data_IF_897451144303
#
_entry.id   IF_897451144303
#
_cell.length_a   1.000
_cell.length_b   1.000
_cell.length_c   1.000
_cell.angle_alpha   90.00
_cell.angle_beta   90.00
_cell.angle_gamma   90.00
#
_symmetry.space_group_name_H-M   'P 1'
#
loop_
_entity.id
_entity.type
_entity.pdbx_description
1 polymer ?
#
# COMPACT_ATOMS: atom_id res chain seq x y z
N UNK A 1 -22.74 -5.38 -8.34
CA UNK A 1 -21.73 -4.93 -7.44
C UNK A 1 -21.26 -6.23 -6.40
N UNK A 2 -22.21 -6.86 -6.24
CA UNK A 2 -21.58 -8.38 -5.31
C UNK A 2 -21.61 -9.42 -5.57
N UNK A 3 -21.04 -9.22 -7.26
CA UNK A 3 -20.90 -10.38 -8.04
C UNK A 3 -18.91 -9.68 -7.76
N UNK A 4 -18.95 -9.06 -8.67
CA UNK A 4 -17.80 -8.49 -8.71
C UNK A 4 -17.16 -8.28 -6.89
N UNK A 5 -17.33 -8.01 -6.02
CA UNK A 5 -16.94 -8.57 -4.60
C UNK A 5 -16.71 -10.10 -4.72
N UNK A 6 -17.39 -11.34 -5.24
CA UNK A 6 -17.15 -12.13 -4.77
C UNK A 6 -16.39 -12.96 -5.59
N UNK A 7 -15.89 -12.27 -7.11
CA UNK A 7 -14.85 -12.62 -8.25
C UNK A 7 -13.64 -11.60 -7.28
N UNK A 8 -13.53 -11.11 -6.31
CA UNK A 8 -12.40 -10.63 -6.32
C UNK A 8 -12.18 -9.69 -7.39
N UNK A 9 -12.46 -9.26 -7.63
CA UNK A 9 -12.51 -7.67 -8.65
C UNK A 9 -12.66 -6.66 -8.35
N UNK A 10 -13.60 -6.37 -6.51
CA UNK A 10 -13.44 -5.64 -5.81
C UNK A 10 -13.11 -6.28 -4.49
N UNK A 11 -12.59 -4.90 -3.76
CA UNK A 11 -12.26 -5.47 -2.44
C UNK A 11 -13.47 -4.85 -1.19
N UNK A 12 -14.22 -3.89 -1.73
CA UNK A 12 -15.41 -3.45 -1.02
C UNK A 12 -16.48 -2.95 -1.97
N UNK A 13 -17.69 -2.67 -1.27
CA UNK A 13 -19.03 -2.96 -1.74
C UNK A 13 -20.01 -1.61 -0.92
N UNK A 14 -20.06 -0.39 -1.53
CA UNK A 14 -20.55 0.38 -0.10
C UNK A 14 -22.01 0.65 -0.97
N UNK A 15 -23.32 0.85 0.21
CA UNK A 15 -24.31 0.96 -0.40
C UNK A 15 -24.39 2.71 -0.58
N UNK A 16 -24.98 3.33 -1.55
CA UNK A 16 -25.09 4.26 -2.63
C UNK A 16 -25.29 5.36 -1.55
N UNK A 17 -25.65 5.30 -0.74
CA UNK A 17 -25.92 6.59 0.32
C UNK A 17 -24.45 6.93 1.24
N UNK A 18 -23.88 5.84 1.54
CA UNK A 18 -22.91 5.96 2.05
C UNK A 18 -21.27 5.52 1.12
N UNK A 19 -21.88 5.84 0.21
CA UNK A 19 -20.01 5.47 -0.99
C UNK A 19 -19.09 6.58 -0.42
N UNK A 20 -19.21 7.78 -0.62
CA UNK A 20 -18.91 8.96 -0.64
C UNK A 20 -18.26 8.81 0.48
N UNK A 21 -19.03 9.07 1.65
CA UNK A 21 -17.97 8.39 2.95
C UNK A 21 -16.93 7.89 3.07
N UNK A 22 -18.05 6.29 2.91
CA UNK A 22 -17.07 5.12 3.22
C UNK A 22 -15.66 5.01 2.30
N UNK A 23 -15.53 5.38 0.69
CA UNK A 23 -14.67 5.07 0.44
C UNK A 23 -13.73 6.04 0.36
N UNK A 24 -14.09 7.86 0.77
CA UNK A 24 -13.18 8.60 1.36
C UNK A 24 -12.40 8.20 2.67
N UNK A 25 -12.67 7.87 3.43
CA UNK A 25 -12.44 6.71 4.41
C UNK A 25 -11.06 6.08 4.56
N UNK A 26 -11.82 4.96 3.65
CA UNK A 26 -10.54 4.10 2.65
C UNK A 26 -9.63 4.65 2.29
N UNK A 27 -9.75 5.50 1.49
CA UNK A 27 -8.41 6.70 0.93
C UNK A 27 -8.05 7.25 1.76
N UNK A 28 -8.19 7.71 2.78
CA UNK A 28 -7.58 8.71 3.70
C UNK A 28 -6.49 7.03 4.59
N UNK A 29 -7.03 6.30 4.92
CA UNK A 29 -6.08 5.07 5.30
C UNK A 29 -5.08 4.78 4.53
N UNK A 30 -5.54 4.55 3.68
CA UNK A 30 -4.09 4.16 2.29
C UNK A 30 -3.33 5.35 2.25
N UNK A 31 -4.12 6.16 2.06
CA UNK A 31 -2.50 7.32 2.29
C UNK A 31 -2.18 7.51 3.83
N UNK A 32 -2.52 7.42 4.74
CA UNK A 32 -1.83 7.10 5.64
C UNK A 32 -0.58 5.79 6.05
N UNK A 33 -0.91 4.95 5.32
CA UNK A 33 0.42 4.20 4.83
C UNK A 33 1.86 4.84 4.54
N UNK A 34 2.97 3.65 4.88
CA UNK A 34 3.93 4.53 4.33
C UNK A 34 4.69 4.38 3.06
N UNK A 35 4.82 5.79 2.76
CA UNK A 35 4.77 6.03 0.89
C UNK A 35 5.75 5.20 0.32
N UNK A 36 7.28 5.03 1.04
CA UNK A 36 8.17 4.20 0.48
C UNK A 36 7.31 2.44 0.24
N UNK A 37 6.81 1.95 1.41
CA UNK A 37 6.33 0.76 0.69
C UNK A 37 5.08 0.67 -0.06
N UNK A 38 4.18 1.97 -0.19
CA UNK A 38 3.43 1.47 -1.81
C UNK A 38 4.07 1.61 -2.56
N UNK A 39 4.69 2.67 -2.87
CA UNK A 39 6.28 2.32 -4.30
C UNK A 39 6.50 1.23 -4.46
N UNK A 40 7.18 0.76 -3.33
CA UNK A 40 7.91 -0.75 -3.40
C UNK A 40 6.59 -1.66 -4.00
N UNK A 41 5.71 -1.73 -3.55
CA UNK A 41 4.55 -2.89 -3.63
C UNK A 41 4.02 -2.65 -5.41
N UNK A 42 3.97 -0.96 -5.37
CA UNK A 42 3.09 -0.97 -7.30
C UNK A 42 4.57 -1.55 -7.80
N UNK A 43 5.61 -1.66 -7.39
CA UNK A 43 6.90 -1.76 -8.77
C UNK A 43 6.81 -3.29 -8.13
N UNK A 44 6.84 -4.24 -7.48
CA UNK A 44 6.75 -5.43 -7.41
C UNK A 44 5.34 -5.63 -8.12
N UNK A 45 4.38 -5.43 -7.56
CA UNK A 45 3.11 -5.74 -8.51
C UNK A 45 3.19 -5.58 -10.34
N UNK A 46 3.95 -4.41 -10.31
CA UNK A 46 4.54 -3.99 -12.22
C UNK A 46 5.47 -5.11 -12.68
N UNK A 47 6.06 -5.62 -12.35
CA UNK A 47 7.22 -6.96 -12.56
C UNK A 47 6.39 -8.35 -12.77
N UNK A 48 5.54 -8.66 -11.64
CA UNK A 48 4.83 -9.35 -11.74
C UNK A 48 3.64 -9.76 -12.41
N UNK A 49 3.12 -8.51 -13.23
CA UNK A 49 1.97 -8.67 -14.31
C UNK A 49 2.96 -8.61 -15.91
N UNK A 50 4.29 -8.58 -15.83
CA UNK A 50 5.35 -8.86 -17.33
C UNK A 50 5.21 -10.45 -17.28
N UNK A 51 5.37 -10.50 -18.71
CA UNK A 51 5.99 -12.92 -19.28
C UNK A 51 7.23 -12.68 -18.15
N UNK A 52 7.23 -13.38 -17.87
CA UNK A 52 8.02 -13.80 -16.64
C UNK A 52 9.69 -13.79 -17.26
N UNK A 53 10.15 -13.90 -18.76
CA UNK A 53 11.00 -13.50 -19.69
C UNK A 53 11.38 -12.22 -19.29
N UNK A 54 10.50 -11.61 -18.95
CA UNK A 54 10.70 -9.75 -19.35
C UNK A 54 10.64 -9.36 -17.76
N UNK A 55 11.12 -10.30 -17.00
CA UNK A 55 10.76 -9.67 -15.86
C UNK A 55 12.01 -9.04 -14.81
N UNK A 56 11.76 -8.04 -14.33
CA UNK A 56 13.72 -7.45 -13.96
C UNK A 56 12.95 -7.45 -12.27
N UNK A 57 13.49 -7.96 -11.12
CA UNK A 57 13.03 -7.65 -9.75
C UNK A 57 13.88 -6.80 -9.16
N UNK A 58 14.88 -6.13 -9.94
CA UNK A 58 16.02 -5.36 -9.25
C UNK A 58 15.56 -4.32 -8.90
N UNK A 59 14.60 -3.50 -9.95
CA UNK A 59 14.20 -1.99 -9.08
C UNK A 59 13.08 -2.09 -7.76
N UNK A 60 12.56 -3.07 -7.84
CA UNK A 60 11.27 -3.72 -6.69
C UNK A 60 12.39 -4.08 -5.29
N UNK A 61 13.46 -4.64 -6.03
CA UNK A 61 13.92 -5.15 -4.75
C UNK A 61 15.14 -3.80 -3.92
N UNK A 62 15.38 -2.76 -4.78
CA UNK A 62 15.78 -1.46 -4.36
C UNK A 62 15.25 -0.88 -3.83
N UNK A 63 13.86 -0.51 -3.97
CA UNK A 63 12.60 -0.17 -3.22
C UNK A 63 12.54 -0.84 -2.39
N UNK A 64 12.04 -1.77 -1.77
CA UNK A 64 12.29 -2.60 -1.10
C UNK A 64 13.59 -2.33 0.54
N UNK A 65 14.55 -2.39 -0.06
CA UNK A 65 16.06 -2.25 0.82
C UNK A 65 15.91 -0.36 0.94
N UNK A 66 15.43 0.75 0.19
CA UNK A 66 15.09 1.84 0.28
C UNK A 66 14.27 1.83 1.37
N UNK A 67 13.19 1.32 1.81
CA UNK A 67 12.05 1.48 3.06
C UNK A 67 13.05 0.90 4.03
N UNK A 68 14.01 -0.41 4.16
CA UNK A 68 14.08 -0.80 5.45
C UNK A 68 15.19 0.59 6.32
N UNK A 69 15.79 1.24 5.13
CA UNK A 69 17.06 1.81 5.10
C UNK A 69 16.25 3.67 5.52
N UNK A 70 15.22 3.64 5.50
CA UNK A 70 14.06 4.79 5.88
C UNK A 70 13.70 5.44 7.19
N UNK A 71 13.34 6.54 7.18
CA UNK A 71 13.30 7.09 8.35
C UNK A 71 11.55 6.94 8.29
N UNK A 72 11.18 6.55 7.49
CA UNK A 72 9.77 6.08 8.26
C UNK A 72 9.98 4.70 8.22
N UNK A 73 10.63 3.57 8.26
CA UNK A 73 10.91 2.38 8.78
C UNK A 73 11.36 2.46 10.56
N UNK A 74 12.02 3.68 10.86
CA UNK A 74 12.23 3.74 12.23
C UNK A 74 11.03 4.59 12.89
N UNK A 75 10.68 5.22 12.06
CA UNK A 75 9.13 5.72 13.00
C UNK A 75 8.23 5.01 13.21
N UNK A 76 7.97 4.09 12.11
CA UNK A 76 7.14 3.30 12.12
C UNK A 76 7.30 2.00 13.21
N UNK A 77 8.65 1.41 13.70
CA UNK A 77 9.32 0.66 15.15
C UNK A 77 8.83 1.64 15.93
N UNK A 78 9.40 3.15 16.18
CA UNK A 78 8.92 3.66 17.50
C UNK A 78 7.64 3.52 17.60
N UNK A 79 6.42 4.63 16.94
CA UNK A 79 5.17 4.18 17.26
C UNK A 79 4.49 3.26 17.16
N UNK A 80 4.91 1.96 17.32
CA UNK A 80 4.71 0.73 17.68
C UNK A 80 5.00 0.61 18.92
N UNK A 81 6.12 0.37 19.07
CA UNK A 81 6.70 0.62 20.71
C UNK A 81 6.11 1.35 21.86
N UNK A 82 5.75 2.56 21.02
CA UNK A 82 4.41 3.59 21.84
C UNK A 82 3.65 3.33 21.86
N UNK A 83 2.55 2.88 20.87
CA UNK A 83 1.59 2.28 20.76
C UNK A 83 0.68 3.44 19.88
N UNK A 84 1.11 4.17 19.43
CA UNK A 84 0.69 5.61 18.88
C UNK A 84 0.56 4.87 17.17
N UNK A 85 -0.23 5.88 16.73
CA UNK A 85 -0.02 6.16 15.27
C UNK A 85 1.24 6.69 14.60
N UNK A 86 1.75 5.97 13.45
CA UNK A 86 2.92 6.87 13.16
C UNK A 86 2.69 8.08 12.24
N UNK A 87 3.95 8.80 11.71
CA UNK A 87 3.50 9.54 10.63
C UNK A 87 4.89 9.76 10.32
N UNK A 88 4.49 9.10 8.94
CA UNK A 88 5.39 8.59 7.43
C UNK A 88 5.56 10.03 6.52
N UNK A 89 6.84 10.37 6.03
CA UNK A 89 7.02 11.39 5.26
C UNK A 89 7.65 11.09 4.01
N UNK A 90 7.95 9.71 3.87
CA UNK A 90 7.99 9.25 2.40
C UNK A 90 9.60 9.35 2.60
N UNK A 91 10.14 8.97 3.35
CA UNK A 91 11.89 9.57 3.53
C UNK A 91 12.68 8.63 4.76
#
# INVERSE_FOLDING_TARGET
AQEALRLGLATHVYPLAQFEAESAADLARMAGHAPLTLKAMALAFREIAKPEAQRDPRQANEAVAACFASEDYAEGRRAFAEKRAPSFKGR
#
